data_IF_231398822222
#
_entry.id   IF_231398822222
#
_cell.length_a   1.000
_cell.length_b   1.000
_cell.length_c   1.000
_cell.angle_alpha   90.00
_cell.angle_beta   90.00
_cell.angle_gamma   90.00
#
_symmetry.space_group_name_H-M   'P 1'
#
loop_
_entity.id
_entity.type
_entity.pdbx_description
1 polymer ?
#
# COMPACT_ATOMS: atom_id res chain seq x y z
N UNK A 1 13.99 -56.39 51.18
CA UNK A 1 15.35 -57.20 50.30
C UNK A 1 15.72 -57.13 51.61
N UNK A 2 16.65 -58.68 51.51
CA UNK A 2 18.26 -58.60 52.35
C UNK A 2 19.25 -57.23 51.72
N UNK A 3 19.60 -57.14 52.94
CA UNK A 3 21.05 -56.47 52.39
C UNK A 3 22.12 -57.35 52.80
N UNK A 4 23.58 -56.84 52.31
CA UNK A 4 24.60 -57.29 52.45
C UNK A 4 24.92 -57.75 53.99
N UNK A 5 24.86 -56.77 54.51
CA UNK A 5 24.82 -56.83 56.32
C UNK A 5 23.84 -57.50 57.06
N UNK A 6 22.38 -57.94 56.38
CA UNK A 6 21.51 -58.96 56.84
C UNK A 6 21.92 -60.46 56.84
N UNK A 7 22.99 -60.91 55.71
CA UNK A 7 23.09 -61.97 55.03
C UNK A 7 24.80 -62.17 56.41
N UNK A 8 25.43 -60.97 56.54
CA UNK A 8 26.78 -60.66 57.11
C UNK A 8 26.13 -61.35 58.78
N UNK A 9 25.34 -60.59 59.29
CA UNK A 9 24.59 -60.88 61.02
C UNK A 9 23.73 -61.99 61.30
N UNK A 10 24.03 -62.89 59.88
CA UNK A 10 22.65 -63.66 60.00
C UNK A 10 23.60 -65.13 60.87
N UNK A 11 22.83 -65.59 62.32
CA UNK A 11 23.31 -66.34 62.98
C UNK A 11 21.84 -67.70 62.63
N UNK A 12 22.78 -68.69 62.66
CA UNK A 12 22.08 -70.22 62.34
C UNK A 12 22.01 -70.93 63.55
N UNK A 13 20.46 -71.51 63.67
CA UNK A 13 20.87 -72.26 65.15
C UNK A 13 21.39 -73.64 64.92
N UNK A 14 21.62 -74.26 66.12
CA UNK A 14 22.78 -75.19 66.22
C UNK A 14 21.71 -76.51 66.39
N UNK A 15 21.92 -78.00 65.22
CA UNK A 15 21.31 -78.97 65.46
C UNK A 15 22.61 -80.51 65.58
N UNK A 16 21.97 -81.31 66.33
CA UNK A 16 22.93 -82.57 66.08
C UNK A 16 23.36 -83.57 64.86
N UNK A 17 22.75 -82.82 63.73
CA UNK A 17 23.18 -82.74 62.37
C UNK A 17 22.72 -82.28 61.74
N UNK A 18 23.80 -81.18 61.08
CA UNK A 18 23.55 -79.80 60.19
C UNK A 18 25.46 -79.42 59.62
N UNK A 19 25.08 -78.47 58.63
CA UNK A 19 26.95 -78.48 57.94
C UNK A 19 27.69 -78.01 59.13
N UNK A 20 28.95 -77.90 58.58
CA UNK A 20 29.89 -77.15 58.86
C UNK A 20 30.15 -76.00 59.17
N UNK A 21 29.86 -75.22 60.30
CA UNK A 21 29.86 -74.07 60.52
C UNK A 21 30.69 -73.24 59.69
N UNK A 22 32.19 -73.70 59.98
CA UNK A 22 33.08 -72.75 59.28
C UNK A 22 33.08 -72.84 57.30
N UNK A 23 32.72 -73.82 56.52
CA UNK A 23 32.56 -73.92 55.44
C UNK A 23 31.02 -73.67 55.56
N UNK A 24 30.25 -72.85 56.41
CA UNK A 24 28.92 -72.03 56.04
C UNK A 24 29.29 -70.60 56.07
N UNK A 25 30.27 -70.37 56.60
CA UNK A 25 30.52 -68.68 57.07
C UNK A 25 31.96 -68.24 56.27
N UNK A 26 32.61 -69.44 55.60
CA UNK A 26 33.29 -69.09 54.07
C UNK A 26 32.45 -68.62 53.24
N UNK A 27 31.75 -69.48 53.01
CA UNK A 27 30.49 -69.47 51.67
C UNK A 27 29.74 -68.27 51.59
N UNK A 28 29.40 -67.61 53.09
CA UNK A 28 28.63 -66.62 53.15
C UNK A 28 29.39 -65.27 53.23
N UNK A 29 30.77 -65.57 53.59
CA UNK A 29 31.38 -64.17 53.17
C UNK A 29 32.17 -64.12 51.72
N UNK A 30 31.66 -65.48 50.90
CA UNK A 30 31.62 -65.01 49.31
C UNK A 30 30.87 -64.66 48.71
N UNK A 31 29.38 -65.03 49.62
CA UNK A 31 27.99 -64.59 48.89
C UNK A 31 28.05 -63.15 49.16
N UNK A 32 28.54 -62.75 50.58
CA UNK A 32 28.21 -61.15 50.82
C UNK A 32 28.84 -60.36 49.84
N UNK A 33 30.00 -60.92 49.43
CA UNK A 33 30.89 -59.88 48.54
C UNK A 33 30.31 -59.68 47.43
N UNK A 34 30.00 -60.82 47.03
CA UNK A 34 29.39 -61.34 45.47
C UNK A 34 28.27 -59.98 45.68
N UNK A 35 26.96 -60.48 46.31
CA UNK A 35 25.96 -59.76 46.88
C UNK A 35 26.18 -57.82 47.10
N UNK A 36 27.35 -57.59 47.45
CA UNK A 36 27.30 -55.67 47.61
C UNK A 36 27.95 -55.72 45.89
N UNK A 37 28.62 -56.59 45.13
CA UNK A 37 28.99 -56.44 43.84
C UNK A 37 27.99 -55.77 42.90
N UNK A 38 27.07 -56.92 43.44
CA UNK A 38 25.57 -56.54 42.41
C UNK A 38 25.05 -55.99 43.17
N UNK A 39 24.77 -55.47 44.40
CA UNK A 39 23.80 -54.51 44.63
C UNK A 39 24.15 -53.12 44.33
N UNK A 40 25.60 -52.64 44.70
CA UNK A 40 26.36 -51.71 43.38
C UNK A 40 26.08 -51.11 42.06
N UNK A 41 26.12 -52.23 41.27
CA UNK A 41 25.97 -52.23 40.09
C UNK A 41 25.28 -52.16 39.91
N UNK A 42 23.62 -52.85 40.16
CA UNK A 42 22.33 -52.21 40.27
C UNK A 42 21.79 -51.12 40.52
N UNK A 43 22.52 -50.66 41.31
CA UNK A 43 22.21 -49.38 42.03
C UNK A 43 22.90 -48.13 40.90
N UNK A 44 24.08 -48.06 40.16
CA UNK A 44 24.52 -47.88 39.28
C UNK A 44 23.64 -47.49 37.79
N UNK A 45 23.33 -48.88 37.61
CA UNK A 45 22.95 -48.98 36.14
C UNK A 45 21.38 -48.04 36.86
N UNK A 46 20.31 -48.24 37.62
CA UNK A 46 19.15 -47.55 38.01
C UNK A 46 19.46 -46.04 37.67
N UNK A 47 20.52 -45.26 38.35
CA UNK A 47 20.81 -43.70 38.62
C UNK A 47 21.10 -43.58 37.34
N UNK A 48 22.06 -44.21 36.09
CA UNK A 48 21.97 -43.76 34.65
C UNK A 48 20.73 -44.38 34.09
N UNK A 49 19.77 -45.15 34.17
CA UNK A 49 18.82 -45.58 33.35
C UNK A 49 17.66 -44.15 33.83
N UNK A 50 17.77 -44.04 35.17
CA UNK A 50 17.03 -42.63 35.35
C UNK A 50 17.40 -41.40 34.73
N UNK A 51 19.17 -40.96 34.76
CA UNK A 51 19.75 -40.42 34.01
C UNK A 51 19.12 -40.54 32.43
N UNK A 52 19.31 -40.71 31.82
CA UNK A 52 18.88 -41.39 30.38
C UNK A 52 17.32 -41.26 30.51
N UNK A 53 16.28 -41.08 31.03
CA UNK A 53 15.01 -41.34 30.81
C UNK A 53 15.04 -39.75 30.84
N UNK A 54 15.08 -39.05 32.06
CA UNK A 54 15.25 -37.72 31.88
C UNK A 54 15.36 -37.00 30.77
N UNK A 55 17.05 -37.13 30.06
CA UNK A 55 17.33 -36.76 28.86
C UNK A 55 16.22 -37.05 27.55
N UNK A 56 15.74 -38.22 27.98
CA UNK A 56 14.82 -38.80 26.74
C UNK A 56 13.81 -37.78 26.89
N UNK A 57 13.45 -37.58 28.06
CA UNK A 57 11.88 -36.75 28.01
C UNK A 57 11.85 -34.93 27.66
N UNK A 58 13.51 -34.81 27.66
CA UNK A 58 13.65 -33.19 27.28
C UNK A 58 13.80 -33.28 26.05
N UNK A 59 14.26 -34.41 25.44
CA UNK A 59 14.33 -34.23 23.90
C UNK A 59 13.12 -34.76 22.65
N UNK A 60 12.50 -35.49 23.61
CA UNK A 60 11.12 -35.69 23.11
C UNK A 60 10.12 -34.14 23.42
N UNK A 61 10.63 -33.23 24.37
CA UNK A 61 9.66 -32.11 24.51
C UNK A 61 10.43 -30.82 23.29
N UNK A 62 11.59 -31.13 23.43
CA UNK A 62 12.26 -30.27 22.43
C UNK A 62 11.93 -30.55 20.63
N UNK A 63 11.95 -32.19 21.16
CA UNK A 63 10.65 -32.26 19.06
C UNK A 63 9.44 -32.10 19.00
N UNK A 64 8.44 -31.94 20.01
CA UNK A 64 7.42 -31.58 19.93
C UNK A 64 7.51 -29.86 19.85
N UNK A 65 8.59 -29.25 20.70
CA UNK A 65 8.36 -27.68 20.45
C UNK A 65 8.76 -27.24 19.21
N UNK A 66 9.81 -28.08 18.41
CA UNK A 66 10.46 -27.85 17.26
C UNK A 66 9.41 -28.33 16.03
N UNK A 67 8.78 -29.42 15.98
CA UNK A 67 7.52 -30.05 14.82
C UNK A 67 6.64 -28.99 15.05
N UNK A 68 5.78 -28.44 16.32
CA UNK A 68 4.82 -27.51 16.47
C UNK A 68 5.41 -25.51 15.68
N UNK A 69 6.63 -25.60 16.09
CA UNK A 69 7.59 -23.95 15.44
C UNK A 69 7.48 -24.30 14.06
N UNK A 70 7.36 -25.24 13.57
CA UNK A 70 7.92 -26.00 11.83
C UNK A 70 6.40 -25.16 11.48
N UNK A 71 5.35 -26.21 11.89
CA UNK A 71 4.04 -26.12 11.37
C UNK A 71 3.86 -24.68 11.68
N UNK A 72 3.59 -24.07 12.58
CA UNK A 72 3.12 -22.56 12.68
C UNK A 72 4.46 -21.81 11.62
N UNK A 73 5.25 -22.26 11.56
CA UNK A 73 6.21 -21.56 10.27
C UNK A 73 5.60 -21.80 9.04
N UNK A 74 5.43 -22.86 8.73
CA UNK A 74 4.49 -23.19 7.65
C UNK A 74 3.01 -22.55 7.24
N UNK A 75 2.92 -22.86 8.30
CA UNK A 75 1.10 -21.79 8.22
C UNK A 75 1.27 -20.70 8.06
N UNK A 76 2.38 -19.99 8.53
CA UNK A 76 2.68 -18.35 8.41
C UNK A 76 3.15 -18.04 6.53
N UNK A 77 3.82 -19.10 6.56
CA UNK A 77 4.39 -18.90 5.31
C UNK A 77 3.21 -19.50 4.14
N UNK A 78 1.67 -19.81 4.23
CA UNK A 78 1.53 -20.09 3.59
C UNK A 78 0.57 -19.17 3.66
N UNK A 79 -0.27 -18.55 5.07
CA UNK A 79 -0.90 -17.22 4.95
C UNK A 79 -0.62 -15.98 4.56
N UNK A 80 1.16 -16.10 4.33
CA UNK A 80 2.02 -14.95 3.80
C UNK A 80 1.47 -14.81 2.49
N UNK A 81 1.59 -15.94 1.79
CA UNK A 81 1.71 -16.36 0.34
C UNK A 81 0.30 -15.93 -0.20
N UNK A 82 -0.91 -16.39 0.62
CA UNK A 82 -2.22 -16.26 0.27
C UNK A 82 -3.00 -14.79 0.14
N UNK A 83 -1.82 -13.75 0.99
CA UNK A 83 -2.48 -12.49 1.53
C UNK A 83 -1.87 -11.82 0.82
N UNK A 84 -0.27 -12.59 -0.17
CA UNK A 84 0.22 -11.53 -1.69
C UNK A 84 -0.25 -11.73 -2.88
N UNK A 85 -1.19 -13.16 -2.80
CA UNK A 85 -1.72 -13.40 -3.96
C UNK A 85 -3.07 -12.32 -3.80
N UNK A 86 -3.90 -12.43 -3.21
CA UNK A 86 -5.11 -11.48 -2.85
C UNK A 86 -4.75 -9.86 -2.81
N UNK A 87 -3.49 -9.42 -2.34
CA UNK A 87 -3.20 -7.98 -2.92
C UNK A 87 -2.70 -8.08 -4.24
N UNK A 88 -2.17 -9.05 -4.56
CA UNK A 88 -1.67 -8.36 -6.06
C UNK A 88 -3.06 -8.93 -6.83
N UNK A 89 -4.18 -9.63 -6.93
CA UNK A 89 -5.53 -9.43 -7.41
C UNK A 89 -5.97 -8.60 -7.43
N UNK A 90 -6.24 -7.91 -6.14
CA UNK A 90 -6.36 -6.19 -5.55
C UNK A 90 -6.18 -5.40 -6.67
N UNK A 91 -4.43 -5.25 -6.27
CA UNK A 91 -4.28 -3.96 -7.57
C UNK A 91 -4.10 -4.15 -9.16
N UNK A 92 -4.35 -5.60 -9.41
CA UNK A 92 -4.60 -5.77 -10.67
C UNK A 92 -5.96 -5.08 -10.93
N UNK A 93 -7.24 -5.34 -10.12
CA UNK A 93 -8.35 -4.95 -10.31
C UNK A 93 -8.78 -3.92 -10.24
N UNK A 94 -7.84 -2.87 -9.31
CA UNK A 94 -7.87 -1.63 -9.15
C UNK A 94 -7.31 -0.86 -10.25
N UNK A 95 -5.87 -1.44 -10.60
CA UNK A 95 -4.99 -0.65 -12.26
C UNK A 95 -5.88 -0.93 -13.48
N UNK A 96 -7.00 -1.95 -13.26
CA UNK A 96 -7.69 -2.11 -14.37
C UNK A 96 -9.07 -1.24 -14.76
N UNK A 97 -9.83 -1.16 -13.28
CA UNK A 97 -10.77 -0.26 -12.68
C UNK A 97 -10.02 1.22 -13.32
N UNK A 98 -9.06 2.19 -12.43
CA UNK A 98 -8.46 3.09 -13.09
C UNK A 98 -7.83 3.23 -14.53
N UNK A 99 -7.59 2.35 -14.68
CA UNK A 99 -7.27 2.36 -16.59
C UNK A 99 -8.71 2.72 -17.70
N UNK A 100 -9.55 1.89 -16.88
CA UNK A 100 -10.88 2.38 -17.65
C UNK A 100 -11.40 3.68 -17.46
N UNK A 101 -11.39 3.96 -16.00
CA UNK A 101 -11.64 5.15 -15.85
C UNK A 101 -10.77 6.27 -16.64
N UNK A 102 -9.77 6.30 -17.09
CA UNK A 102 -8.64 7.06 -17.54
C UNK A 102 -9.16 7.12 -18.98
N UNK A 103 -9.21 6.14 -19.55
CA UNK A 103 -9.93 5.51 -20.66
C UNK A 103 -11.34 6.77 -21.29
N UNK A 104 -11.76 6.41 -20.48
CA UNK A 104 -13.23 6.89 -20.61
C UNK A 104 -13.31 8.59 -20.63
N UNK A 105 -12.35 9.10 -19.64
CA UNK A 105 -12.51 10.44 -19.11
C UNK A 105 -11.99 11.08 -20.97
N UNK A 106 -10.62 10.43 -21.23
CA UNK A 106 -10.01 10.79 -22.53
C UNK A 106 -11.05 10.91 -23.46
N UNK A 107 -11.63 9.81 -23.20
CA UNK A 107 -12.72 9.52 -24.84
C UNK A 107 -13.84 10.57 -24.36
N UNK A 108 -14.17 11.39 -23.59
CA UNK A 108 -15.14 11.97 -23.38
C UNK A 108 -14.58 13.55 -23.42
N UNK A 109 -13.41 14.07 -23.48
CA UNK A 109 -12.80 15.48 -23.61
C UNK A 109 -12.40 15.17 -24.85
N UNK A 110 -12.07 13.76 -25.58
CA UNK A 110 -12.00 13.98 -27.32
C UNK A 110 -13.16 14.18 -27.60
N UNK A 111 -14.21 13.63 -27.57
CA UNK A 111 -15.25 13.78 -27.83
C UNK A 111 -15.86 14.83 -27.79
N UNK A 112 -15.35 15.70 -26.82
CA UNK A 112 -15.94 17.10 -26.71
C UNK A 112 -14.95 18.25 -27.36
N UNK A 113 -13.68 17.91 -27.64
CA UNK A 113 -12.20 18.61 -28.44
C UNK A 113 -13.12 18.06 -29.66
N UNK A 114 -13.53 17.26 -30.30
CA UNK A 114 -14.18 17.08 -31.71
C UNK A 114 -14.83 18.30 -31.69
N UNK A 115 -16.17 17.85 -31.02
CA UNK A 115 -17.21 18.54 -31.05
C UNK A 115 -17.18 19.69 -31.22
N UNK A 116 -16.04 20.87 -30.55
CA UNK A 116 -15.91 21.97 -30.59
C UNK A 116 -14.82 22.46 -31.67
N UNK A 117 -14.25 21.56 -32.38
CA UNK A 117 -13.58 21.86 -33.65
C UNK A 117 -14.68 22.12 -34.44
N UNK A 118 -15.58 20.89 -34.91
CA UNK A 118 -16.76 20.82 -35.94
C UNK A 118 -17.82 22.11 -35.35
N UNK A 119 -18.04 22.88 -34.49
CA UNK A 119 -18.27 23.64 -34.07
C UNK A 119 -17.77 25.00 -34.42
N UNK A 120 -16.98 25.36 -34.27
CA UNK A 120 -15.96 26.22 -34.96
C UNK A 120 -15.67 26.28 -36.59
N UNK A 121 -15.76 25.12 -37.11
CA UNK A 121 -15.46 24.98 -38.48
C UNK A 121 -17.11 25.42 -38.78
N UNK A 122 -18.15 24.83 -38.55
CA UNK A 122 -19.81 25.77 -39.08
C UNK A 122 -19.36 27.11 -38.50
N UNK A 123 -19.16 27.68 -37.52
CA UNK A 123 -19.58 29.05 -37.55
C UNK A 123 -18.34 29.55 -38.23
N UNK A 124 -17.15 29.19 -39.00
CA UNK A 124 -16.70 30.27 -39.36
C UNK A 124 -16.87 30.29 -41.23
N UNK A 125 -18.00 29.16 -41.77
CA UNK A 125 -18.20 28.86 -42.65
C UNK A 125 -19.86 29.60 -42.77
N UNK A 126 -20.50 29.98 -41.52
CA UNK A 126 -21.33 30.56 -41.41
C UNK A 126 -21.03 32.16 -41.31
N UNK A 127 -19.54 32.49 -40.75
CA UNK A 127 -19.36 33.84 -40.52
C UNK A 127 -18.99 34.53 -41.84
N UNK A 128 -17.98 33.43 -43.01
CA UNK A 128 -17.93 33.80 -44.05
C UNK A 128 -19.11 34.31 -45.13
N UNK A 129 -20.18 32.92 -45.21
CA UNK A 129 -21.38 33.87 -45.72
C UNK A 129 -21.61 35.20 -45.44
N UNK A 130 -22.12 35.42 -44.31
CA UNK A 130 -22.67 36.72 -43.22
C UNK A 130 -21.72 37.84 -44.26
N UNK A 131 -20.57 37.42 -43.88
CA UNK A 131 -19.41 38.64 -44.34
C UNK A 131 -19.66 39.07 -46.32
N UNK A 132 -19.84 37.90 -46.91
CA UNK A 132 -20.25 37.86 -48.55
C UNK A 132 -21.23 38.69 -48.75
N UNK A 133 -22.79 38.36 -47.73
CA UNK A 133 -23.82 38.85 -48.30
C UNK A 133 -23.84 40.43 -47.74
N UNK A 134 -23.43 40.49 -46.44
CA UNK A 134 -22.92 42.06 -46.34
C UNK A 134 -22.26 43.05 -47.25
N UNK A 135 -21.51 42.46 -47.70
CA UNK A 135 -20.73 43.43 -49.22
C UNK A 135 -21.62 43.14 -50.30
N UNK A 136 -22.18 41.94 -50.74
CA UNK A 136 -23.21 42.05 -51.46
C UNK A 136 -24.32 43.42 -51.58
N UNK A 137 -25.04 43.03 -50.23
CA UNK A 137 -25.70 44.76 -49.51
C UNK A 137 -25.16 46.00 -49.73
N UNK A 138 -24.06 45.89 -49.31
CA UNK A 138 -23.31 47.06 -49.50
C UNK A 138 -23.07 47.43 -50.89
N UNK A 139 -22.70 46.41 -51.61
CA UNK A 139 -22.54 46.75 -53.65
C UNK A 139 -23.72 47.38 -53.76
N UNK A 140 -24.87 46.92 -53.64
CA UNK A 140 -26.25 46.98 -54.18
C UNK A 140 -26.92 48.43 -53.60
N UNK A 141 -26.54 48.43 -52.55
CA UNK A 141 -27.17 50.07 -51.96
C UNK A 141 -25.48 51.45 -52.75
N UNK A 142 -24.74 50.82 -53.11
CA UNK A 142 -23.62 51.52 -53.63
C UNK A 142 -24.49 52.19 -55.29
N UNK A 143 -24.42 50.94 -55.72
CA UNK A 143 -24.98 50.92 -56.90
C UNK A 143 -26.27 51.37 -56.94
N UNK A 144 -27.12 51.07 -56.24
CA UNK A 144 -28.85 52.23 -55.85
C UNK A 144 -28.12 53.80 -56.09
N UNK A 145 -27.56 53.68 -55.26
CA UNK A 145 -26.92 55.28 -55.28
C UNK A 145 -26.39 55.89 -56.54
N UNK A 146 -25.41 55.20 -57.23
CA UNK A 146 -24.96 55.58 -58.59
C UNK A 146 -25.84 56.05 -59.83
N UNK A 147 -27.26 55.46 -59.97
CA UNK A 147 -28.72 55.50 -60.73
C UNK A 147 -29.10 56.90 -60.38
N UNK A 148 -29.06 57.38 -59.29
CA UNK A 148 -29.39 58.48 -59.07
C UNK A 148 -28.62 59.86 -59.84
N UNK A 149 -29.25 61.32 -60.13
CA UNK A 149 -28.45 62.35 -60.99
C UNK A 149 -27.43 62.84 -59.43
N UNK A 150 -26.52 63.04 -60.05
CA UNK A 150 -25.06 63.66 -58.74
C UNK A 150 -26.04 65.03 -58.57
N UNK A 151 -26.14 65.56 -56.65
CA UNK A 151 -26.86 66.65 -56.05
C UNK A 151 -25.49 67.41 -57.12
N UNK A 152 -26.59 68.57 -57.29
CA UNK A 152 -25.72 69.97 -58.01
C UNK A 152 -25.45 70.71 -56.94
N UNK A 153 -23.83 70.77 -56.65
CA UNK A 153 -23.79 71.77 -55.51
C UNK A 153 -23.82 72.73 -56.16
N UNK A 154 -24.94 73.83 -56.08
CA UNK A 154 -24.64 75.05 -56.54
C UNK A 154 -23.76 75.97 -55.47
N UNK A 155 -22.45 76.20 -56.07
CA UNK A 155 -21.91 77.46 -55.39
C UNK A 155 -22.92 78.74 -55.22
N UNK A 156 -22.92 79.00 -54.13
CA UNK A 156 -23.15 80.51 -53.77
C UNK A 156 -22.71 80.68 -52.47
N UNK A 157 -21.78 82.16 -52.61
CA UNK A 157 -20.96 82.69 -51.75
C UNK A 157 -22.04 83.60 -51.52
N UNK A 158 -22.67 83.64 -50.35
CA UNK A 158 -23.17 84.53 -50.29
C UNK A 158 -22.77 84.37 -48.00
N UNK A 159 -22.11 85.41 -47.76
CA UNK A 159 -22.29 85.98 -46.21
C UNK A 159 -23.36 86.17 -45.69
N UNK A 160 -23.89 85.89 -44.63
CA UNK A 160 -24.06 86.80 -43.37
C UNK A 160 -25.12 85.59 -42.35
N UNK A 161 -24.54 85.99 -41.00
CA UNK A 161 -24.95 86.04 -39.97
C UNK A 161 -26.02 85.76 -39.73
N UNK A 162 -26.36 85.12 -38.45
CA UNK A 162 -27.50 84.06 -37.79
C UNK A 162 -27.50 82.89 -36.13
N UNK A 163 -26.62 84.01 -35.22
CA UNK A 163 -26.65 83.75 -34.17
C UNK A 163 -27.09 82.15 -33.74
N UNK A 164 -26.21 81.81 -32.79
CA UNK A 164 -26.24 81.02 -31.43
C UNK A 164 -27.17 79.99 -31.14
N UNK A 165 -26.59 78.82 -30.99
CA UNK A 165 -27.15 78.07 -30.18
C UNK A 165 -26.15 76.84 -29.61
N UNK A 166 -24.67 77.65 -28.63
CA UNK A 166 -23.77 76.63 -27.92
C UNK A 166 -25.23 75.68 -26.97
N UNK A 167 -24.57 74.32 -27.39
CA UNK A 167 -24.68 73.34 -25.99
C UNK A 167 -23.64 72.46 -26.07
N UNK A 168 -22.56 73.31 -25.16
CA UNK A 168 -21.55 72.51 -24.59
C UNK A 168 -21.88 71.22 -23.93
N UNK A 169 -21.28 70.18 -24.23
CA UNK A 169 -20.69 69.20 -23.23
C UNK A 169 -19.47 68.24 -24.72
N UNK A 170 -18.13 68.86 -24.60
CA UNK A 170 -17.05 68.00 -24.53
C UNK A 170 -17.53 67.36 -23.35
N UNK A 171 -16.68 65.80 -23.22
CA UNK A 171 -15.86 65.13 -22.77
C UNK A 171 -15.05 63.96 -23.08
N UNK A 172 -13.77 64.06 -23.53
CA UNK A 172 -13.09 63.05 -23.50
C UNK A 172 -12.43 62.60 -22.45
N UNK A 173 -11.83 61.48 -22.52
CA UNK A 173 -11.08 60.62 -21.56
C UNK A 173 -11.08 60.27 -20.40
N UNK A 174 -11.30 58.72 -20.29
CA UNK A 174 -10.97 58.14 -19.14
C UNK A 174 -9.45 57.29 -19.24
N UNK A 175 -8.38 57.61 -19.47
CA UNK A 175 -7.19 56.54 -19.69
C UNK A 175 -6.53 56.88 -17.94
N UNK A 176 -6.72 56.32 -17.05
CA UNK A 176 -6.37 55.99 -15.97
C UNK A 176 -5.87 53.67 -15.68
N UNK A 177 -4.81 53.88 -16.21
CA UNK A 177 -3.56 53.86 -15.60
C UNK A 177 -3.51 53.47 -13.90
N UNK A 178 -3.68 52.35 -13.27
CA UNK A 178 -2.87 52.10 -12.47
C UNK A 178 -1.96 51.15 -11.69
N UNK A 179 -0.94 51.13 -11.97
CA UNK A 179 -0.21 49.69 -11.78
C UNK A 179 0.46 49.82 -10.47
N UNK A 180 -0.09 48.87 -9.59
CA UNK A 180 0.94 48.60 -8.26
C UNK A 180 1.53 47.05 -8.52
N UNK A 181 2.13 46.51 -8.83
CA UNK A 181 3.61 45.95 -7.80
C UNK A 181 3.05 45.15 -6.66
N UNK A 182 3.93 43.91 -6.44
CA UNK A 182 4.48 43.80 -5.50
C UNK A 182 3.63 42.31 -4.81
N UNK A 183 3.36 41.12 -5.31
CA UNK A 183 4.11 40.07 -3.98
C UNK A 183 4.62 38.89 -4.35
N UNK A 184 5.50 38.40 -3.79
CA UNK A 184 6.60 36.94 -4.25
C UNK A 184 5.77 35.60 -3.64
N UNK A 185 6.04 34.86 -3.86
CA UNK A 185 5.08 34.04 -3.30
C UNK A 185 5.78 33.09 -2.38
N UNK A 186 4.53 32.52 -1.99
CA UNK A 186 4.49 31.97 -0.09
C UNK A 186 5.06 30.14 -0.25
N UNK A 187 6.26 29.93 -0.05
CA UNK A 187 6.50 28.42 -0.03
C UNK A 187 6.05 28.19 1.56
N UNK A 188 5.72 27.29 1.51
CA UNK A 188 5.18 27.04 2.74
C UNK A 188 5.18 25.85 3.26
N UNK A 189 5.93 24.85 3.43
CA UNK A 189 5.95 23.61 4.44
C UNK A 189 5.32 22.34 3.79
N UNK A 190 5.73 21.51 3.51
CA UNK A 190 6.48 20.51 4.61
C UNK A 190 6.61 20.24 5.88
N UNK A 191 5.54 19.70 6.14
CA UNK A 191 5.15 18.86 7.45
C UNK A 191 5.66 17.43 7.53
N UNK A 192 6.84 17.41 8.31
CA UNK A 192 7.41 15.83 8.56
C UNK A 192 6.88 15.84 10.22
N UNK A 193 5.87 14.93 9.78
CA UNK A 193 5.86 13.98 11.96
C UNK A 193 5.24 12.73 11.23
N UNK A 194 5.82 11.72 11.22
CA UNK A 194 6.18 11.07 12.65
C UNK A 194 5.17 10.46 13.23
N UNK A 195 4.64 9.41 12.89
CA UNK A 195 4.69 7.80 13.86
C UNK A 195 4.76 6.75 13.13
#
# INVERSE_FOLDING_TARGET
>A
MITPMDIHNKTFSRKLRGYAEEEVNSFLEEVVSDYERIYREHREMEEQMDALKAKLQNYEKMEATMSSTLMMAQETAENVKKNAQKESELIIREAQSERTHILSDAEAEMRKTKASVQKIETDLNLYTEKLLNTFRSAMTMVESVKGLPSPHVQDQGQETEGEDQVTDTLSPADEKSAASEGEEPSEGQADERHE
#
